data_IF_293914725131
#
_entry.id   IF_293914725131
#
_cell.length_a   1.000
_cell.length_b   1.000
_cell.length_c   1.000
_cell.angle_alpha   90.00
_cell.angle_beta   90.00
_cell.angle_gamma   90.00
#
_symmetry.space_group_name_H-M   'P 1'
#
loop_
_entity.id
_entity.type
_entity.pdbx_description
1 polymer ?
#
# COMPACT_ATOMS: atom_id res chain seq x y z
N UNK A 1 7.06 -8.69 -23.78
CA UNK A 1 6.28 -7.84 -22.91
C UNK A 1 4.92 -8.81 -22.49
N UNK A 2 4.96 -9.44 -21.18
CA UNK A 2 3.36 -10.38 -20.98
C UNK A 2 2.93 -9.35 -20.71
N UNK A 3 1.68 -9.05 -21.17
CA UNK A 3 0.83 -7.66 -20.43
C UNK A 3 0.32 -8.82 -19.87
N UNK A 4 -0.46 -7.52 -18.17
CA UNK A 4 -0.63 -7.50 -17.18
C UNK A 4 -2.11 -8.22 -17.52
N UNK A 5 -2.11 -9.97 -17.29
CA UNK A 5 -3.40 -10.83 -17.07
C UNK A 5 -4.13 -10.58 -15.72
N UNK A 6 -3.65 -10.23 -14.32
CA UNK A 6 -4.19 -9.95 -13.65
C UNK A 6 -5.04 -8.52 -13.75
N UNK A 7 -6.16 -8.65 -12.90
CA UNK A 7 -6.73 -7.77 -12.40
C UNK A 7 -6.59 -6.90 -11.31
N UNK A 8 -6.14 -5.72 -11.60
CA UNK A 8 -5.05 -4.20 -11.31
C UNK A 8 -5.95 -3.55 -10.39
N UNK A 9 -6.00 -3.29 -8.92
CA UNK A 9 -6.79 -2.14 -8.44
C UNK A 9 -5.46 -0.91 -8.41
N UNK A 10 -5.10 0.39 -8.60
CA UNK A 10 -4.54 1.13 -7.57
C UNK A 10 -5.76 2.18 -7.11
N UNK A 11 -5.12 2.15 -5.50
CA UNK A 11 -5.67 2.49 -4.50
C UNK A 11 -4.70 3.80 -4.23
N UNK A 12 -5.29 5.06 -4.12
CA UNK A 12 -4.86 5.90 -4.29
C UNK A 12 -5.74 7.02 -3.09
N UNK A 13 -5.17 7.37 -2.03
CA UNK A 13 -5.71 8.30 -0.98
C UNK A 13 -5.42 9.74 -1.35
N UNK A 14 -6.50 10.41 -0.49
CA UNK A 14 -5.92 12.14 -1.50
C UNK A 14 -6.64 12.77 -0.10
N UNK A 15 -5.86 14.22 -0.01
CA UNK A 15 -5.79 14.85 1.13
C UNK A 15 -5.20 16.32 0.53
N UNK A 16 -6.20 17.28 0.06
CA UNK A 16 -5.68 18.31 -0.31
C UNK A 16 -5.07 18.27 -1.06
N UNK A 17 -4.67 17.89 -2.27
CA UNK A 17 -4.19 17.91 -3.38
C UNK A 17 -4.29 18.45 -4.45
N UNK A 18 -5.29 19.25 -4.63
CA UNK A 18 -6.01 19.99 -6.01
C UNK A 18 -4.89 20.46 -6.93
N UNK A 19 -3.69 20.71 -6.39
CA UNK A 19 -2.71 21.08 -7.48
C UNK A 19 -2.21 20.50 -8.43
N UNK A 20 -1.72 18.99 -7.86
CA UNK A 20 -1.70 18.07 -8.68
C UNK A 20 -2.29 17.14 -8.92
N UNK A 21 -3.26 16.63 -8.04
CA UNK A 21 -4.33 15.54 -8.63
C UNK A 21 -4.48 14.96 -10.01
N UNK A 22 -5.28 16.03 -10.86
CA UNK A 22 -5.58 15.41 -12.01
C UNK A 22 -4.61 15.30 -13.00
N UNK A 23 -3.04 16.11 -13.06
CA UNK A 23 -1.98 15.89 -13.36
C UNK A 23 -1.82 14.01 -13.60
N UNK A 24 -1.45 13.82 -12.06
CA UNK A 24 -1.28 12.65 -11.60
C UNK A 24 -2.41 11.45 -11.98
N UNK A 25 -3.57 11.79 -12.30
CA UNK A 25 -4.37 10.73 -12.61
C UNK A 25 -4.47 10.65 -14.08
N UNK A 26 -3.65 11.72 -14.27
CA UNK A 26 -3.99 11.58 -16.32
C UNK A 26 -2.38 10.68 -16.84
N UNK A 27 -1.16 11.07 -15.65
CA UNK A 27 -0.13 10.38 -16.16
C UNK A 27 -0.72 9.10 -15.49
N UNK A 28 -1.28 8.15 -14.53
CA UNK A 28 -1.66 7.21 -14.26
C UNK A 28 -2.22 6.29 -15.27
N UNK A 29 -3.32 6.83 -15.91
CA UNK A 29 -4.43 6.42 -16.92
C UNK A 29 -4.05 5.81 -17.98
N UNK A 30 -3.03 6.64 -18.41
CA UNK A 30 -1.47 6.97 -19.10
C UNK A 30 -1.02 5.46 -19.19
N UNK A 31 -0.18 5.35 -18.02
CA UNK A 31 0.73 4.24 -17.87
C UNK A 31 0.12 3.06 -17.60
N UNK A 32 -1.52 3.17 -17.57
CA UNK A 32 -2.41 1.67 -17.35
C UNK A 32 -3.05 1.55 -18.80
N UNK A 33 -2.60 2.26 -19.74
CA UNK A 33 -3.68 2.04 -20.65
C UNK A 33 -3.02 0.51 -21.49
N UNK A 34 -1.80 -0.02 -21.49
CA UNK A 34 -1.10 -0.91 -22.07
C UNK A 34 -2.05 -2.20 -21.26
N UNK A 35 -2.50 -2.10 -19.37
CA UNK A 35 -3.17 -3.63 -18.85
C UNK A 35 -5.13 -3.58 -19.18
N UNK A 36 -4.86 -4.85 -19.84
CA UNK A 36 -6.34 -5.14 -20.00
C UNK A 36 -6.95 -4.62 -18.79
N UNK A 37 -6.96 -4.78 -17.46
CA UNK A 37 -7.94 -5.06 -16.67
C UNK A 37 -7.45 -4.23 -15.39
N UNK A 38 -7.52 -3.14 -15.49
CA UNK A 38 -7.53 -2.32 -14.67
C UNK A 38 -8.78 -1.74 -13.76
N UNK A 39 -8.38 -0.55 -12.76
CA UNK A 39 -9.32 0.57 -12.09
C UNK A 39 -8.29 1.02 -11.42
N UNK A 40 -8.44 2.43 -11.19
CA UNK A 40 -8.06 3.54 -10.01
C UNK A 40 -9.21 3.59 -9.23
N UNK A 41 -9.11 3.16 -7.41
CA UNK A 41 -9.86 3.31 -6.64
C UNK A 41 -9.33 4.99 -5.87
N UNK A 42 -9.60 6.10 -5.83
CA UNK A 42 -9.08 7.20 -5.49
C UNK A 42 -10.32 8.06 -4.15
N UNK A 43 -9.90 7.75 -3.43
CA UNK A 43 -10.16 8.38 -1.80
C UNK A 43 -9.74 9.35 -1.45
N UNK A 44 -10.91 10.25 -1.75
CA UNK A 44 -10.77 11.60 -0.70
C UNK A 44 -10.57 11.49 0.44
N UNK A 45 -9.70 11.62 1.45
CA UNK A 45 -10.01 12.08 2.79
C UNK A 45 -10.02 13.13 3.65
N UNK A 46 -11.70 13.55 2.78
CA UNK A 46 -12.41 14.68 3.24
C UNK A 46 -11.62 16.41 2.92
N UNK A 47 -11.02 16.23 1.65
CA UNK A 47 -10.81 17.59 1.06
C UNK A 47 -11.42 18.81 1.51
N UNK A 48 -10.49 19.93 1.27
CA UNK A 48 -11.11 21.28 1.50
C UNK A 48 -11.09 22.34 0.81
N UNK A 49 -10.23 21.67 -0.07
CA UNK A 49 -9.47 22.93 -1.23
C UNK A 49 -10.20 22.50 -2.53
N UNK A 50 -10.71 22.22 -2.62
CA UNK A 50 -11.34 21.54 -4.08
C UNK A 50 -10.30 20.14 -4.71
N UNK A 51 -9.92 19.52 -4.36
CA UNK A 51 -9.63 18.03 -4.69
C UNK A 51 -10.73 17.11 -4.82
N UNK A 52 -11.77 17.06 -4.30
CA UNK A 52 -12.84 16.04 -4.39
C UNK A 52 -13.69 16.29 -5.83
N UNK A 53 -14.05 17.71 -5.90
CA UNK A 53 -14.51 18.14 -7.05
C UNK A 53 -14.07 17.50 -8.62
N UNK A 54 -12.69 17.82 -8.17
CA UNK A 54 -11.53 17.69 -9.47
C UNK A 54 -11.52 16.33 -9.42
N UNK A 55 -11.35 15.39 -8.59
CA UNK A 55 -11.53 13.94 -8.64
C UNK A 55 -12.92 13.37 -9.22
N UNK A 56 -14.01 14.10 -8.59
CA UNK A 56 -15.17 13.72 -9.28
C UNK A 56 -15.51 13.97 -10.66
N UNK A 57 -15.23 15.12 -10.94
CA UNK A 57 -15.17 15.96 -12.75
C UNK A 57 -14.08 14.50 -13.77
N UNK A 58 -13.11 14.50 -12.81
CA UNK A 58 -11.64 13.08 -13.48
C UNK A 58 -12.49 12.08 -13.69
N UNK A 59 -13.22 11.18 -12.83
CA UNK A 59 -13.87 10.22 -12.98
C UNK A 59 -14.34 10.34 -13.57
N UNK A 60 -15.72 11.37 -13.88
CA UNK A 60 -16.80 11.24 -15.01
C UNK A 60 -16.86 11.01 -16.56
N UNK A 61 -15.44 11.48 -17.05
CA UNK A 61 -14.50 11.24 -18.18
C UNK A 61 -13.64 9.83 -18.43
N UNK A 62 -13.56 9.34 -17.39
CA UNK A 62 -12.32 8.01 -17.26
C UNK A 62 -13.17 7.00 -16.45
N UNK A 63 -14.05 6.24 -17.05
CA UNK A 63 -14.85 4.71 -16.60
C UNK A 63 -13.63 3.89 -15.56
N UNK A 64 -12.27 4.40 -16.05
CA UNK A 64 -11.76 3.41 -15.23
C UNK A 64 -11.43 3.71 -13.67
N UNK A 65 -11.86 5.01 -13.32
CA UNK A 65 -11.66 5.89 -12.23
C UNK A 65 -12.76 5.98 -10.88
N UNK A 66 -12.74 5.40 -9.94
CA UNK A 66 -13.64 5.24 -9.47
C UNK A 66 -13.60 6.36 -8.05
N UNK A 67 -14.30 7.35 -7.86
CA UNK A 67 -14.10 8.02 -6.86
C UNK A 67 -14.80 7.68 -5.38
N UNK A 68 -14.13 7.58 -4.13
CA UNK A 68 -14.92 7.76 -3.19
C UNK A 68 -14.58 8.96 -2.33
N UNK A 69 -15.41 9.15 -0.73
CA UNK A 69 -15.10 10.06 -0.39
C UNK A 69 -15.48 9.86 1.46
N UNK A 70 -14.31 10.17 2.34
CA UNK A 70 -14.63 10.31 3.62
C UNK A 70 -15.23 11.39 4.71
N UNK A 71 -16.06 11.43 5.30
CA UNK A 71 -16.45 12.64 6.08
C UNK A 71 -16.91 12.44 7.56
N UNK A 72 -16.12 12.11 8.34
CA UNK A 72 -14.96 14.01 8.24
C UNK A 72 -13.38 13.54 7.69
N UNK A 73 -12.43 13.76 7.60
CA UNK A 73 -10.97 13.37 7.85
C UNK A 73 -10.81 12.07 8.50
N UNK A 74 -10.44 10.86 8.21
CA UNK A 74 -10.08 9.93 9.35
C UNK A 74 -8.42 9.35 8.63
N UNK A 75 -7.83 10.35 8.04
CA UNK A 75 -6.44 10.06 7.64
C UNK A 75 -6.08 8.99 7.11
N UNK A 76 -4.63 8.43 6.72
CA UNK A 76 -4.41 7.89 5.27
C UNK A 76 -4.45 6.88 5.81
N UNK A 77 -4.43 5.92 6.67
CA UNK A 77 -4.69 4.93 6.97
C UNK A 77 -6.16 4.48 6.59
N UNK A 78 -7.13 5.13 7.27
CA UNK A 78 -8.34 4.91 6.77
C UNK A 78 -8.60 4.62 5.37
N UNK A 79 -8.34 5.94 4.65
CA UNK A 79 -8.04 6.20 3.16
C UNK A 79 -7.47 5.15 1.70
N UNK A 80 -6.70 4.27 3.05
CA UNK A 80 -6.04 3.09 1.98
C UNK A 80 -7.07 2.24 2.47
N UNK A 81 -7.45 2.11 3.77
CA UNK A 81 -8.15 0.55 3.61
C UNK A 81 -9.65 0.65 3.37
N UNK A 82 -9.87 2.12 3.54
CA UNK A 82 -11.31 2.07 2.48
C UNK A 82 -11.03 1.45 1.04
N UNK A 83 -9.60 2.09 0.48
CA UNK A 83 -9.72 2.06 -1.13
C UNK A 83 -9.53 0.18 -1.26
N UNK A 84 -8.91 -0.13 -0.71
CA UNK A 84 -8.37 -1.85 -0.09
C UNK A 84 -9.85 -2.52 -0.50
N UNK A 85 -10.51 -2.38 0.80
CA UNK A 85 -11.96 -2.78 0.54
C UNK A 85 -12.79 -2.61 -0.68
N UNK A 86 -12.59 -1.41 -0.98
CA UNK A 86 -13.91 -1.46 -2.50
C UNK A 86 -13.06 -1.76 -3.78
N UNK A 87 -11.49 -1.82 -3.53
CA UNK A 87 -10.68 -2.43 -5.00
C UNK A 87 -11.58 -3.93 -5.05
N UNK A 88 -11.79 -4.47 -6.49
CA UNK A 88 -12.39 -5.46 -7.14
C UNK A 88 -10.82 -6.52 -7.97
N UNK A 89 -10.01 -5.88 -8.13
CA UNK A 89 -9.31 -6.26 -8.52
C UNK A 89 -8.20 -7.58 -7.63
N UNK A 90 -7.12 -8.43 -8.44
CA UNK A 90 -6.81 -9.84 -7.50
C UNK A 90 -5.63 -9.35 -7.21
N UNK A 91 -4.35 -8.10 -7.68
CA UNK A 91 -4.07 -7.17 -7.26
C UNK A 91 -3.81 -6.09 -7.03
N UNK A 92 -3.70 -5.71 -5.76
CA UNK A 92 -3.67 -4.37 -5.35
C UNK A 92 -2.57 -3.32 -5.42
N UNK A 93 -2.33 -2.70 -5.85
CA UNK A 93 -1.22 -1.32 -6.00
C UNK A 93 -1.55 -0.11 -5.12
N UNK A 94 -0.63 0.12 -4.14
CA UNK A 94 -0.98 1.42 -3.28
C UNK A 94 -0.12 2.06 -3.90
N UNK A 95 -0.70 3.88 -4.04
CA UNK A 95 0.20 4.48 -4.71
C UNK A 95 -0.38 6.07 -3.56
N UNK A 96 1.01 6.85 -3.86
CA UNK A 96 0.69 7.90 -3.11
C UNK A 96 -0.11 9.61 -3.94
N UNK A 97 -0.73 10.27 -3.67
CA UNK A 97 -1.21 11.31 -5.11
C UNK A 97 -0.37 12.07 -4.88
N UNK A 98 0.90 12.18 -4.91
CA UNK A 98 1.37 13.32 -4.70
C UNK A 98 2.44 13.96 -5.74
N UNK A 99 2.53 12.70 -6.92
CA UNK A 99 2.98 12.93 -8.13
C UNK A 99 4.69 12.21 -7.72
N UNK A 100 5.25 12.09 -6.20
CA UNK A 100 6.21 11.42 -5.97
C UNK A 100 6.76 9.82 -6.58
N UNK A 101 5.62 9.38 -7.33
CA UNK A 101 5.60 7.91 -7.67
C UNK A 101 5.67 7.67 -9.13
N UNK A 102 6.30 7.54 -9.30
CA UNK A 102 5.89 7.14 -11.29
C UNK A 102 5.73 6.05 -11.29
N UNK A 103 4.35 5.92 -11.68
CA UNK A 103 3.08 5.23 -12.64
C UNK A 103 3.99 4.44 -13.46
N UNK A 104 4.75 4.58 -14.33
CA UNK A 104 5.06 3.42 -15.26
C UNK A 104 6.75 2.50 -14.24
N UNK A 105 6.15 2.48 -13.04
CA UNK A 105 7.14 1.15 -12.08
C UNK A 105 5.82 0.17 -11.93
N UNK A 106 4.46 0.44 -11.83
CA UNK A 106 3.71 -0.11 -11.54
C UNK A 106 3.87 -1.43 -12.37
N UNK A 107 3.92 -1.67 -14.08
CA UNK A 107 4.25 -3.23 -14.27
C UNK A 107 5.14 -3.80 -13.70
N UNK A 108 6.59 -3.34 -13.45
CA UNK A 108 7.41 -3.53 -12.86
C UNK A 108 7.44 -4.73 -11.49
N UNK A 109 6.33 -4.00 -10.71
CA UNK A 109 5.85 -4.62 -9.56
C UNK A 109 4.68 -5.76 -9.33
N UNK A 110 3.73 -5.03 -10.54
CA UNK A 110 2.43 -6.48 -10.52
C UNK A 110 3.83 -7.51 -10.84
N UNK A 111 4.55 -7.50 -12.20
CA UNK A 111 5.10 -8.55 -12.56
C UNK A 111 5.76 -9.64 -11.88
N UNK A 112 6.93 -8.71 -10.75
CA UNK A 112 7.16 -9.96 -9.76
C UNK A 112 6.30 -10.13 -8.51
N UNK A 113 5.11 -10.10 -8.94
CA UNK A 113 4.69 -10.99 -7.66
C UNK A 113 3.87 -12.89 -8.21
N UNK A 114 4.63 -12.54 -9.70
CA UNK A 114 4.56 -14.10 -10.34
C UNK A 114 5.70 -15.07 -9.96
N UNK A 115 6.11 -14.42 -8.63
CA UNK A 115 7.33 -15.13 -7.82
C UNK A 115 7.22 -15.05 -6.65
N UNK A 116 6.29 -14.00 -5.99
CA UNK A 116 5.79 -13.46 -4.64
C UNK A 116 4.59 -12.99 -4.66
N UNK A 117 4.39 -12.73 -3.35
CA UNK A 117 2.94 -12.18 -3.17
C UNK A 117 2.96 -10.78 -2.56
N UNK A 118 3.78 -10.58 -2.44
CA UNK A 118 4.13 -8.48 -1.95
C UNK A 118 5.33 -8.16 -2.65
N UNK A 119 4.86 -7.11 -3.52
CA UNK A 119 6.15 -6.19 -4.02
C UNK A 119 6.40 -5.06 -3.30
N UNK A 120 7.48 -4.80 -2.77
CA UNK A 120 7.72 -3.45 -2.44
C UNK A 120 8.92 -2.46 -2.95
N UNK A 121 8.15 -2.08 -3.68
CA UNK A 121 9.07 -0.68 -4.03
C UNK A 121 10.00 0.13 -3.16
N UNK A 122 10.99 0.04 -3.39
CA UNK A 122 12.07 1.36 -2.83
C UNK A 122 13.01 2.15 -3.25
N UNK A 123 13.34 3.36 -2.89
CA UNK A 123 13.83 4.26 -3.26
C UNK A 123 15.04 4.30 -3.23
N UNK A 124 15.66 3.58 -4.46
CA UNK A 124 17.50 4.09 -4.53
C UNK A 124 18.03 4.80 -4.37
N UNK A 125 17.71 6.30 -5.01
CA UNK A 125 18.22 7.23 -4.82
C UNK A 125 17.23 8.15 -3.79
N UNK A 126 17.93 8.92 -2.63
CA UNK A 126 17.45 9.87 -1.85
C UNK A 126 17.89 11.06 -1.82
N UNK A 127 17.80 11.71 -1.92
CA UNK A 127 18.32 13.14 -2.18
C UNK A 127 18.22 13.66 -0.28
N UNK A 128 18.16 12.84 0.41
CA UNK A 128 18.27 13.43 1.79
C UNK A 128 19.73 13.81 2.44
N UNK A 129 19.80 15.04 3.80
CA UNK A 129 20.40 14.98 4.20
C UNK A 129 21.14 14.19 5.11
N UNK A 130 22.74 14.44 5.50
CA UNK A 130 23.27 13.50 6.08
C UNK A 130 22.52 13.15 7.86
N UNK A 131 22.26 14.14 7.93
CA UNK A 131 21.01 14.22 9.09
C UNK A 131 20.16 12.99 9.36
N UNK A 132 19.04 13.04 7.96
CA UNK A 132 17.97 12.77 7.86
C UNK A 132 18.41 11.23 7.32
N UNK A 133 19.68 11.20 6.47
CA UNK A 133 19.92 9.81 6.08
C UNK A 133 20.07 8.56 7.93
N UNK A 134 20.85 9.34 8.79
CA UNK A 134 21.60 9.22 9.96
C UNK A 134 20.07 8.88 10.94
N UNK A 135 19.61 9.57 10.74
CA UNK A 135 17.88 9.40 11.66
C UNK A 135 17.04 8.00 11.41
N UNK A 136 16.95 7.82 9.64
CA UNK A 136 16.22 6.80 8.88
C UNK A 136 16.95 5.43 9.14
N UNK A 137 18.45 5.46 9.49
CA UNK A 137 19.54 4.20 9.58
C UNK A 137 18.80 3.78 11.02
N UNK A 138 19.00 4.76 11.86
CA UNK A 138 18.64 4.69 13.39
C UNK A 138 17.15 4.21 13.83
N UNK A 139 16.35 4.95 13.18
CA UNK A 139 14.77 3.81 13.05
C UNK A 139 14.46 2.88 12.40
N UNK A 140 15.47 2.70 11.01
CA UNK A 140 15.77 1.40 10.63
C UNK A 140 15.46 0.36 11.14
N UNK A 141 16.98 0.19 11.91
CA UNK A 141 17.96 -0.52 13.16
C UNK A 141 17.07 -0.65 14.26
N UNK A 142 15.96 0.03 14.69
CA UNK A 142 15.01 -0.05 15.67
C UNK A 142 14.21 -1.01 15.19
N UNK A 143 13.61 -0.63 14.28
CA UNK A 143 12.54 -1.55 13.76
C UNK A 143 12.64 -2.96 13.25
N UNK A 144 13.69 -3.16 12.74
CA UNK A 144 14.44 -4.55 12.34
C UNK A 144 14.54 -5.12 13.84
N UNK A 145 15.00 -4.21 14.79
CA UNK A 145 15.36 -5.25 16.17
C UNK A 145 14.05 -5.38 16.57
N UNK A 146 12.96 -4.71 16.30
CA UNK A 146 11.46 -4.97 17.32
C UNK A 146 10.70 -5.65 16.33
N UNK A 147 10.78 -5.78 14.79
CA UNK A 147 9.70 -6.78 13.79
C UNK A 147 10.38 -8.04 13.12
N UNK A 148 12.01 -7.81 13.17
CA UNK A 148 12.34 -8.85 12.54
C UNK A 148 12.47 -8.61 11.15
N UNK A 149 11.48 -7.51 10.87
CA UNK A 149 11.83 -7.41 9.15
C UNK A 149 12.61 -6.83 8.30
N UNK A 150 12.90 -7.14 7.35
CA UNK A 150 14.03 -6.63 5.87
C UNK A 150 13.36 -5.97 5.53
N UNK A 151 12.12 -5.28 5.63
CA UNK A 151 11.53 -4.13 4.63
C UNK A 151 12.61 -3.09 4.38
N UNK A 152 13.68 -2.77 3.33
CA UNK A 152 14.39 -1.28 3.00
C UNK A 152 13.59 -0.41 3.12
N UNK A 153 12.92 -0.21 2.53
CA UNK A 153 12.01 1.40 2.78
C UNK A 153 10.80 1.25 2.66
N UNK A 154 9.89 0.92 3.89
CA UNK A 154 8.48 1.30 5.04
C UNK A 154 7.97 2.75 4.12
N UNK A 155 8.61 3.55 3.96
CA UNK A 155 7.96 5.17 3.67
C UNK A 155 8.00 4.88 2.16
N UNK A 156 8.31 4.43 0.62
CA UNK A 156 8.02 3.75 -0.33
C UNK A 156 6.40 3.88 -0.12
N UNK A 157 5.42 4.30 -0.55
CA UNK A 157 4.07 3.90 -0.50
C UNK A 157 3.91 3.30 -2.39
N UNK A 158 4.74 3.34 -2.76
CA UNK A 158 4.07 2.02 -4.16
C UNK A 158 4.54 0.58 -3.65
N UNK A 159 3.34 0.07 -3.80
CA UNK A 159 3.87 -1.48 -3.20
C UNK A 159 2.95 -2.08 -3.95
N UNK A 160 2.60 -3.34 -4.29
CA UNK A 160 1.77 -4.26 -4.97
C UNK A 160 1.66 -5.57 -4.17
N UNK A 161 0.02 -5.78 -3.89
CA UNK A 161 -0.42 -7.23 -2.96
C UNK A 161 -1.10 -8.00 -3.93
N UNK A 162 -0.82 -9.18 -3.67
CA UNK A 162 -1.82 -9.91 -3.95
C UNK A 162 -3.28 -9.73 -3.03
N UNK A 163 -4.40 -9.16 -3.32
CA UNK A 163 -5.61 -9.29 -2.74
C UNK A 163 -6.16 -9.62 -1.61
N UNK A 164 -5.77 -10.83 -1.57
CA UNK A 164 -6.30 -11.80 -0.56
C UNK A 164 -5.70 -11.40 0.73
N UNK A 165 -4.27 -10.97 0.62
CA UNK A 165 -3.74 -10.92 1.71
C UNK A 165 -4.03 -9.50 2.17
N UNK A 166 -4.24 -8.50 1.84
CA UNK A 166 -5.09 -7.11 2.37
C UNK A 166 -6.32 -6.82 2.54
N UNK A 167 -7.28 -7.65 1.81
CA UNK A 167 -8.95 -7.48 2.51
C UNK A 167 -9.23 -8.44 3.89
N UNK A 168 -8.58 -9.23 4.37
CA UNK A 168 -8.90 -9.74 5.54
C UNK A 168 -8.49 -9.22 6.66
N UNK A 169 -7.07 -7.68 6.34
CA UNK A 169 -6.15 -6.82 8.00
C UNK A 169 -7.56 -6.35 8.00
N UNK A 170 -7.45 -5.99 9.59
CA UNK A 170 -8.07 -5.09 10.43
C UNK A 170 -8.01 -3.98 10.74
N UNK A 171 -8.96 -3.16 10.22
CA UNK A 171 -8.13 -1.34 10.14
C UNK A 171 -7.82 -1.24 11.46
N UNK A 172 -6.50 -0.21 11.39
CA UNK A 172 -6.39 0.42 12.47
C UNK A 172 -5.47 2.05 12.03
N UNK A 173 -5.60 3.44 12.41
CA UNK A 173 -4.36 4.59 12.57
C UNK A 173 -3.24 4.04 12.83
N UNK A 174 -2.54 4.23 11.46
CA UNK A 174 -0.91 3.63 11.08
C UNK A 174 -1.14 2.82 10.66
N UNK A 175 -1.87 1.66 9.96
CA UNK A 175 -1.77 0.35 9.55
C UNK A 175 -0.73 0.63 7.83
N UNK A 176 -1.18 1.04 7.45
CA UNK A 176 -0.25 1.49 5.76
C UNK A 176 0.65 1.81 5.83
N UNK A 177 1.89 1.59 6.85
CA UNK A 177 2.52 1.87 7.39
C UNK A 177 3.75 0.16 7.15
N UNK A 178 2.79 -0.69 8.49
CA UNK A 178 2.98 -1.76 8.02
C UNK A 178 2.40 -3.44 7.54
N UNK A 179 1.05 -2.66 6.43
CA UNK A 179 1.10 -3.36 5.70
C UNK A 179 1.71 -4.42 4.97
N UNK A 180 3.03 -4.58 4.37
CA UNK A 180 4.19 -5.58 3.83
C UNK A 180 4.43 -6.39 5.36
N UNK A 181 4.32 -6.33 6.20
CA UNK A 181 4.70 -6.99 7.83
C UNK A 181 3.31 -7.26 8.24
N UNK A 182 2.21 -7.06 8.06
CA UNK A 182 1.23 -7.61 8.47
C UNK A 182 0.75 -8.34 7.43
N UNK A 183 0.54 -8.54 6.00
CA UNK A 183 0.21 -9.41 5.21
C UNK A 183 1.46 -10.70 5.74
N UNK A 184 2.63 -10.45 5.80
CA UNK A 184 3.58 -11.33 6.08
C UNK A 184 3.35 -12.67 7.02
N UNK A 185 2.66 -11.96 8.44
CA UNK A 185 2.37 -12.27 8.86
C UNK A 185 1.38 -14.01 8.79
N UNK A 186 0.91 -13.86 7.81
CA UNK A 186 0.12 -14.69 6.79
C UNK A 186 0.83 -15.56 6.14
N UNK A 187 2.26 -15.98 6.36
CA UNK A 187 3.07 -16.36 5.16
C UNK A 187 3.80 -16.14 3.81
N UNK A 188 3.24 -14.74 3.23
CA UNK A 188 3.35 -14.15 2.23
C UNK A 188 5.00 -14.02 2.19
N UNK A 189 5.18 -14.05 0.84
CA UNK A 189 6.60 -13.95 0.42
C UNK A 189 6.63 -12.61 0.19
N UNK A 190 7.66 -11.94 0.49
CA UNK A 190 7.98 -10.34 -0.15
C UNK A 190 9.33 -10.17 -0.60
N UNK A 191 8.87 -9.75 -2.02
CA UNK A 191 10.26 -9.49 -2.38
C UNK A 191 10.12 -7.58 -2.71
N UNK A 192 11.36 -6.75 -2.91
CA UNK A 192 11.59 -5.81 -3.39
C UNK A 192 12.50 -5.17 -4.49
N UNK A 193 11.90 -4.23 -4.83
CA UNK A 193 12.52 -3.65 -6.30
C UNK A 193 12.87 -2.10 -6.21
N UNK A 194 13.65 -1.70 -6.74
CA UNK A 194 13.86 -0.10 -7.14
C UNK A 194 12.56 0.48 -7.93
N UNK A 195 12.45 1.65 -7.69
CA UNK A 195 11.36 2.32 -8.04
C UNK A 195 12.04 3.49 -8.45
N UNK A 196 11.72 4.56 -9.13
CA UNK A 196 11.94 5.94 -9.54
C UNK A 196 11.12 6.63 -8.66
N UNK A 197 11.71 7.72 -8.16
CA UNK A 197 10.95 9.08 -7.29
C UNK A 197 11.55 10.26 -7.33
N UNK A 198 10.27 10.58 -7.47
CA UNK A 198 10.22 12.40 -8.30
C UNK A 198 10.33 13.61 -7.28
N UNK A 199 10.85 14.62 -7.35
CA UNK A 199 10.15 15.32 -6.61
C UNK A 199 9.05 15.55 -6.53
N UNK A 200 7.94 16.49 -5.33
CA UNK A 200 6.69 16.67 -5.12
C UNK A 200 6.50 17.37 -6.29
N UNK A 201 5.35 17.44 -6.91
CA UNK A 201 4.64 18.29 -7.62
C UNK A 201 4.29 19.61 -7.32
N UNK A 202 3.38 19.29 -6.14
CA UNK A 202 3.15 20.88 -5.10
C UNK A 202 2.97 20.41 -3.96
N UNK A 203 2.86 21.53 -3.05
CA UNK A 203 2.33 21.17 -1.66
C UNK A 203 3.63 21.17 -0.79
N UNK A 204 3.34 21.37 0.56
CA UNK A 204 4.39 21.22 1.56
C UNK A 204 3.95 19.70 2.44
N UNK A 205 5.28 19.02 2.82
CA UNK A 205 5.17 18.03 4.20
C UNK A 205 4.10 18.31 4.99
N UNK A 206 2.86 17.82 5.23
CA UNK A 206 1.80 18.03 6.23
C UNK A 206 2.05 17.76 7.94
N UNK A 207 3.73 17.16 8.04
CA UNK A 207 3.45 16.50 9.21
C UNK A 207 5.01 17.04 9.65
N UNK A 208 4.53 17.47 11.73
CA UNK A 208 5.36 17.17 12.04
C UNK A 208 6.41 16.04 12.87
N UNK A 209 7.81 15.96 13.06
CA UNK A 209 8.67 14.94 12.93
C UNK A 209 8.14 14.16 14.35
N UNK A 210 8.08 14.83 15.31
CA UNK A 210 8.25 14.25 16.52
C UNK A 210 7.49 13.26 17.00
N UNK A 211 6.17 14.22 16.93
CA UNK A 211 4.71 13.59 17.13
C UNK A 211 4.54 12.17 16.40
N UNK A 212 5.24 12.06 15.22
CA UNK A 212 5.52 11.22 14.28
C UNK A 212 6.20 9.90 14.62
N UNK A 213 6.93 10.57 15.32
CA UNK A 213 8.07 9.01 15.95
C UNK A 213 7.81 8.50 16.93
N UNK A 214 7.05 9.39 17.80
CA UNK A 214 6.57 8.57 19.13
C UNK A 214 5.19 7.66 19.00
N UNK A 215 4.37 8.15 18.01
CA UNK A 215 3.16 7.45 17.41
C UNK A 215 3.78 6.15 16.45
N UNK A 216 4.52 6.36 15.54
CA UNK A 216 5.80 5.01 15.04
C UNK A 216 5.67 4.28 15.72
N UNK A 217 6.82 4.85 17.15
CA UNK A 217 7.32 4.10 17.95
C UNK A 217 6.25 3.15 18.88
N UNK A 218 5.18 3.46 19.26
CA UNK A 218 4.23 3.03 19.80
C UNK A 218 3.52 1.78 18.94
N UNK A 219 3.41 1.85 17.64
CA UNK A 219 2.67 1.35 16.56
C UNK A 219 3.62 0.35 16.37
N UNK A 220 4.60 0.14 16.28
CA UNK A 220 5.58 -0.98 16.02
C UNK A 220 5.46 -1.73 17.41
N UNK A 221 5.25 -1.32 18.59
CA UNK A 221 5.23 -1.93 19.36
C UNK A 221 3.77 -3.14 19.44
N UNK A 222 2.68 -2.51 18.96
CA UNK A 222 1.41 -2.62 18.64
C UNK A 222 1.89 -4.13 17.34
N UNK A 223 2.51 -3.73 16.22
CA UNK A 223 2.84 -5.04 15.83
C UNK A 223 3.44 -6.07 16.18
N UNK A 224 4.88 -5.96 16.92
CA UNK A 224 5.09 -6.50 17.67
C UNK A 224 4.45 -7.88 18.50
N UNK A 225 3.94 -7.24 18.86
CA UNK A 225 2.40 -7.91 19.61
C UNK A 225 1.09 -8.75 19.11
N UNK A 226 1.03 -8.11 18.08
CA UNK A 226 0.59 -8.99 17.01
C UNK A 226 1.28 -10.26 16.73
N UNK A 227 2.39 -10.23 15.93
CA UNK A 227 3.19 -10.98 15.72
C UNK A 227 3.28 -11.70 16.64
N UNK A 228 3.83 -11.97 18.04
CA UNK A 228 4.40 -12.73 18.77
C UNK A 228 2.81 -13.25 19.44
N UNK A 229 1.47 -12.91 18.77
CA UNK A 229 0.38 -13.90 19.16
C UNK A 229 0.17 -14.86 17.81
N UNK A 230 0.56 -14.17 16.50
CA UNK A 230 -0.32 -14.90 15.47
C UNK A 230 0.28 -15.98 15.79
N UNK A 231 -0.23 -17.38 15.29
CA UNK A 231 -0.33 -18.79 15.32
C UNK A 231 -0.43 -19.28 13.77
N UNK A 232 -0.15 -20.16 13.29
CA UNK A 232 -0.16 -20.80 12.00
C UNK A 232 -0.72 -22.04 12.54
N UNK A 233 -1.60 -22.38 12.33
CA UNK A 233 -2.41 -23.84 12.31
C UNK A 233 -2.87 -24.12 11.10
N UNK A 234 -3.08 -25.38 11.14
CA UNK A 234 -3.98 -26.05 9.91
C UNK A 234 -4.93 -26.97 10.37
N UNK A 235 -6.15 -26.98 9.70
CA UNK A 235 -7.58 -27.91 9.96
C UNK A 235 -7.28 -29.12 8.90
N UNK A 236 -7.09 -30.34 9.83
CA UNK A 236 -7.10 -31.74 9.58
C UNK A 236 -8.94 -32.24 9.51
N UNK A 237 -8.93 -33.07 8.50
CA UNK A 237 -10.64 -33.52 8.79
C UNK A 237 -10.49 -34.74 9.62
N UNK A 238 -10.90 -35.64 10.50
CA UNK A 238 -10.11 -36.56 11.05
C UNK A 238 -11.15 -37.79 9.85
N UNK A 239 -10.33 -38.22 9.29
CA UNK A 239 -11.18 -39.49 8.38
C UNK A 239 -11.81 -40.74 9.47
N UNK A 240 -13.06 -40.81 9.03
CA UNK A 240 -13.72 -41.99 9.48
C UNK A 240 -12.58 -43.26 9.83
N UNK A 241 -12.16 -43.90 10.66
CA UNK A 241 -11.65 -44.91 10.67
C UNK A 241 -12.35 -46.37 9.57
N UNK A 242 -11.53 -46.23 8.44
CA UNK A 242 -12.26 -47.91 7.89
C UNK A 242 -11.69 -48.90 8.12
N UNK A 243 -11.38 -49.64 9.85
CA UNK A 243 -11.39 -50.45 9.93
C UNK A 243 -11.62 -50.46 11.57
N UNK A 244 -13.01 -51.45 11.42
CA UNK A 244 -14.02 -52.40 12.21
C UNK A 244 -14.18 -53.24 11.56
N UNK A 245 -13.60 -54.08 11.11
CA UNK A 245 -14.02 -55.75 11.08
C UNK A 245 -13.80 -56.21 11.71
N UNK A 246 -14.71 -56.27 12.84
CA UNK A 246 -14.41 -57.16 14.25
C UNK A 246 -14.76 -58.39 13.41
N UNK A 247 -13.89 -59.82 13.12
CA UNK A 247 -14.73 -61.05 13.16
C UNK A 247 -15.01 -61.03 14.48
#
# INVERSE_FOLDING_TARGET
>A
MKSFEAHVSIVMPVYNEAACIVPVLSELCRALESAPRHEVVVVDDGSTDGSCELIAGFAASHPCVRALRLDPNAGQSAAFWTGIQAAAGDVIVLMDADGQNDPADIERLVAALDGADICCGYRARRNDTLSKRLASRLANAYRRAVLGDEIIDTGCSLKAFKAALLKPLQYWDGMHRFLPMLASLRGARIVQIPVSHRGRMAGKSKYTNFGRLMRTIRDMRGVAWIQSRTRHFGVVTPQPNSNRDVD
#
